data_IF_200052513762
#
_entry.id   IF_200052513762
#
_cell.length_a   1.000
_cell.length_b   1.000
_cell.length_c   1.000
_cell.angle_alpha   90.00
_cell.angle_beta   90.00
_cell.angle_gamma   90.00
#
_symmetry.space_group_name_H-M   'P 1'
#
loop_
_entity.id
_entity.type
_entity.pdbx_description
1 polymer ?
#
# COMPACT_ATOMS: atom_id res chain seq x y z
N UNK A 1 13.56 -13.91 -10.13
CA UNK A 1 14.08 -13.53 -8.67
C UNK A 1 12.92 -14.33 -7.94
N UNK A 2 13.73 -14.85 -6.65
CA UNK A 2 13.10 -15.76 -5.71
C UNK A 2 11.80 -15.13 -5.13
N UNK A 3 10.44 -15.21 -5.67
CA UNK A 3 8.81 -14.46 -5.39
C UNK A 3 9.20 -14.57 -3.72
N UNK A 4 8.98 -15.59 -2.83
CA UNK A 4 9.20 -15.76 -1.77
C UNK A 4 9.95 -15.10 -1.05
N UNK A 5 11.54 -15.33 -1.55
CA UNK A 5 12.71 -14.68 -1.02
C UNK A 5 12.03 -13.41 -0.67
N UNK A 6 11.80 -12.33 -1.94
CA UNK A 6 11.34 -10.51 -2.04
C UNK A 6 10.36 -10.46 -0.96
N UNK A 7 9.30 -11.33 -0.86
CA UNK A 7 7.88 -11.03 -0.08
C UNK A 7 8.60 -11.11 1.85
N UNK A 8 9.49 -11.59 1.99
CA UNK A 8 10.08 -12.40 3.12
C UNK A 8 11.08 -11.05 3.42
N UNK A 9 11.70 -10.58 2.71
CA UNK A 9 12.28 -9.46 3.03
C UNK A 9 11.63 -8.11 3.46
N UNK A 10 10.44 -7.85 2.62
CA UNK A 10 9.33 -6.58 3.21
C UNK A 10 8.69 -7.31 4.75
N UNK A 11 8.52 -6.17 4.94
CA UNK A 11 7.40 -6.33 6.76
C UNK A 11 6.13 -6.36 6.14
N UNK A 12 5.53 -6.13 5.28
CA UNK A 12 4.06 -6.94 4.58
C UNK A 12 4.13 -7.96 4.26
N UNK A 13 5.05 -8.68 3.42
CA UNK A 13 5.22 -9.45 2.87
C UNK A 13 5.54 -11.04 4.33
N UNK A 14 6.38 -10.72 5.20
CA UNK A 14 6.03 -11.50 6.49
C UNK A 14 5.06 -11.26 7.01
N UNK A 15 4.10 -9.75 7.20
CA UNK A 15 2.69 -10.12 8.20
C UNK A 15 1.86 -10.74 7.04
N UNK A 16 1.64 -10.55 6.30
CA UNK A 16 0.96 -11.29 5.32
C UNK A 16 0.51 -13.27 5.83
N UNK A 17 2.28 -13.56 5.66
CA UNK A 17 2.71 -15.06 5.79
C UNK A 17 2.06 -15.29 7.07
N UNK A 18 2.53 -14.57 8.18
CA UNK A 18 1.92 -14.99 9.36
C UNK A 18 0.50 -15.02 9.73
N UNK A 19 -0.50 -13.90 9.09
CA UNK A 19 -1.68 -13.63 9.17
C UNK A 19 -2.47 -15.11 8.52
N UNK A 20 -1.97 -15.55 7.38
CA UNK A 20 -1.82 -16.77 6.78
C UNK A 20 -2.16 -18.07 7.83
N UNK A 21 -0.83 -18.05 8.58
CA UNK A 21 -0.33 -18.96 9.23
C UNK A 21 -1.44 -19.02 10.71
N UNK A 22 -1.51 -18.05 11.17
CA UNK A 22 -2.83 -17.86 12.12
C UNK A 22 -4.29 -18.13 11.57
N UNK A 23 -4.44 -17.63 10.38
CA UNK A 23 -5.59 -18.05 10.28
C UNK A 23 -5.91 -19.95 9.73
N UNK A 24 -4.83 -20.49 9.77
CA UNK A 24 -4.50 -22.00 9.39
C UNK A 24 -3.79 -23.04 10.53
N UNK A 25 -3.88 -21.66 11.80
CA UNK A 25 -3.89 -22.51 13.08
C UNK A 25 -5.23 -23.27 13.93
N UNK A 26 -5.00 -24.43 14.74
CA UNK A 26 -6.08 -24.76 15.54
C UNK A 26 -5.77 -24.40 17.19
N UNK A 27 -4.60 -22.95 17.34
CA UNK A 27 -4.79 -22.19 18.30
C UNK A 27 -5.39 -21.46 18.51
N UNK A 28 -6.72 -21.44 19.28
CA UNK A 28 -7.64 -20.26 19.80
C UNK A 28 -7.05 -18.95 19.79
N UNK A 29 -5.09 -18.93 20.08
CA UNK A 29 -5.00 -17.87 20.08
C UNK A 29 -4.90 -16.86 18.67
N UNK A 30 -5.94 -17.44 17.78
CA UNK A 30 -5.51 -16.70 16.77
C UNK A 30 -5.82 -15.32 16.60
N UNK A 31 -6.62 -15.18 17.86
CA UNK A 31 -6.77 -13.61 18.46
C UNK A 31 -5.65 -12.68 19.04
N UNK A 32 -4.69 -13.46 19.51
CA UNK A 32 -4.07 -13.14 20.61
C UNK A 32 -3.06 -12.59 20.05
N UNK A 33 -2.79 -11.49 20.13
CA UNK A 33 -1.30 -10.84 19.10
C UNK A 33 0.13 -11.75 19.90
N UNK A 34 0.85 -12.15 19.10
CA UNK A 34 2.02 -13.14 19.94
C UNK A 34 2.75 -12.30 20.82
N UNK A 35 3.23 -13.23 21.54
CA UNK A 35 4.13 -12.06 22.93
C UNK A 35 5.50 -12.54 22.84
N UNK A 36 6.06 -13.53 21.90
CA UNK A 36 7.61 -13.70 21.37
C UNK A 36 8.00 -14.27 20.42
N UNK A 37 8.84 -14.47 19.78
CA UNK A 37 8.98 -15.30 18.71
C UNK A 37 8.85 -16.46 18.69
N UNK A 38 9.09 -16.77 19.58
CA UNK A 38 9.22 -18.19 20.40
C UNK A 38 7.73 -18.90 19.89
N UNK A 39 7.04 -18.61 20.48
CA UNK A 39 5.73 -18.35 20.13
C UNK A 39 5.04 -18.28 18.71
N UNK A 40 5.04 -17.49 18.20
CA UNK A 40 5.23 -17.21 16.53
C UNK A 40 5.73 -18.24 15.88
N UNK A 41 6.72 -19.06 16.29
CA UNK A 41 7.70 -20.28 15.01
C UNK A 41 6.93 -21.88 16.05
N UNK A 42 6.18 -21.57 17.07
CA UNK A 42 5.55 -22.74 17.64
C UNK A 42 4.44 -23.04 16.81
N UNK A 43 3.03 -21.76 16.47
CA UNK A 43 1.80 -21.37 15.85
C UNK A 43 2.67 -22.06 14.28
N UNK A 44 3.52 -21.25 13.52
CA UNK A 44 3.86 -21.55 12.52
C UNK A 44 3.87 -22.49 11.75
N UNK A 45 5.10 -23.69 12.46
CA UNK A 45 5.22 -24.63 12.65
C UNK A 45 4.32 -25.82 12.57
N UNK A 46 3.23 -26.12 13.33
CA UNK A 46 2.04 -26.38 13.90
C UNK A 46 1.23 -26.48 12.51
N UNK A 47 1.38 -25.22 11.63
CA UNK A 47 0.57 -24.96 10.33
C UNK A 47 0.76 -26.67 9.58
N UNK A 48 -0.63 -26.75 8.93
CA UNK A 48 -0.78 -27.97 8.23
C UNK A 48 -0.83 -27.23 6.73
N UNK A 49 0.34 -27.39 5.90
CA UNK A 49 0.25 -26.29 4.80
C UNK A 49 -0.68 -26.95 3.84
N UNK A 50 -0.99 -27.54 3.41
CA UNK A 50 -2.71 -27.99 3.06
C UNK A 50 -3.15 -27.55 3.00
N UNK A 51 -3.42 -26.96 4.26
CA UNK A 51 -4.72 -26.01 5.07
C UNK A 51 -4.60 -24.76 4.24
N UNK A 52 -3.23 -24.17 3.80
CA UNK A 52 -3.27 -22.76 3.32
C UNK A 52 -3.58 -23.04 1.37
N UNK A 53 -3.22 -24.34 1.23
CA UNK A 53 -3.72 -24.73 -0.58
C UNK A 53 -5.05 -24.19 -0.32
N UNK A 54 -6.03 -25.13 0.32
CA UNK A 54 -7.74 -24.69 0.54
C UNK A 54 -7.92 -23.32 0.83
N UNK A 55 -7.25 -22.37 1.30
CA UNK A 55 -7.63 -21.15 1.37
C UNK A 55 -8.38 -20.61 0.39
N UNK A 56 -9.95 -19.35 0.07
CA UNK A 56 -10.27 -19.29 -0.33
C UNK A 56 -10.00 -18.05 -1.25
N UNK A 57 -10.38 -17.18 -2.28
CA UNK A 57 -9.50 -15.72 -1.98
C UNK A 57 -10.08 -15.03 -1.15
N UNK A 58 -10.93 -15.08 -0.34
CA UNK A 58 -11.50 -14.22 1.15
C UNK A 58 -10.68 -14.01 1.31
N UNK A 59 -10.44 -15.83 2.08
CA UNK A 59 -9.19 -15.66 3.09
C UNK A 59 -7.92 -15.19 3.28
N UNK A 60 -7.53 -15.28 2.07
CA UNK A 60 -6.32 -14.45 1.07
C UNK A 60 -6.21 -12.94 1.56
N UNK A 61 -7.41 -12.14 1.39
CA UNK A 61 -7.59 -10.80 1.04
C UNK A 61 -7.57 -10.55 2.27
N UNK A 62 -8.41 -11.19 3.82
CA UNK A 62 -8.57 -10.48 4.80
C UNK A 62 -7.25 -10.71 5.30
N UNK A 63 -6.36 -11.77 5.03
CA UNK A 63 -4.97 -11.82 6.00
C UNK A 63 -4.09 -10.88 5.16
N UNK A 64 -4.65 -9.96 4.27
CA UNK A 64 -3.81 -8.84 3.22
C UNK A 64 -3.94 -7.80 4.17
N UNK A 65 -5.80 -8.08 4.40
CA UNK A 65 -6.10 -6.67 5.09
C UNK A 65 -5.58 -6.09 6.22
N UNK A 66 -5.50 -7.34 7.38
CA UNK A 66 -4.49 -6.58 8.54
C UNK A 66 -3.02 -6.68 8.09
N UNK A 67 -2.30 -7.40 7.74
CA UNK A 67 -1.18 -6.89 7.16
C UNK A 67 -1.24 -5.13 6.39
N UNK A 68 -1.92 -4.65 5.66
CA UNK A 68 -2.73 -3.52 5.22
C UNK A 68 -2.91 -2.24 6.01
N UNK A 69 -3.70 -2.54 6.71
CA UNK A 69 -4.25 -1.67 7.80
C UNK A 69 -3.11 -1.32 9.00
N UNK A 70 -2.11 -2.49 9.20
CA UNK A 70 -1.45 -1.86 10.41
C UNK A 70 0.13 -1.00 9.58
N UNK A 71 0.13 -0.43 8.16
CA UNK A 71 1.14 0.05 7.30
C UNK A 71 1.07 1.56 7.58
N UNK A 72 1.72 1.85 9.06
CA UNK A 72 1.78 3.14 9.39
C UNK A 72 3.20 3.61 9.31
N UNK A 73 3.61 4.06 7.94
CA UNK A 73 5.01 4.64 7.45
C UNK A 73 5.81 5.81 8.57
N UNK A 74 4.50 6.29 9.76
CA UNK A 74 5.22 7.58 10.83
C UNK A 74 5.03 7.31 11.55
N UNK A 75 5.67 6.16 12.15
CA UNK A 75 5.96 5.66 13.07
C UNK A 75 7.01 4.14 13.26
N UNK A 76 7.35 3.88 14.39
CA UNK A 76 8.37 2.68 14.68
C UNK A 76 7.42 1.73 13.73
N UNK A 77 8.36 0.61 13.75
CA UNK A 77 7.62 -0.43 12.94
C UNK A 77 7.22 -1.21 14.27
N UNK A 78 5.14 -1.70 14.38
CA UNK A 78 4.80 -2.82 15.34
C UNK A 78 5.43 -3.87 15.78
N UNK A 79 5.58 -4.29 17.47
CA UNK A 79 5.65 -5.13 17.50
C UNK A 79 5.98 -6.35 16.86
N UNK A 80 4.76 -6.50 16.05
CA UNK A 80 4.78 -7.82 15.09
C UNK A 80 5.55 -7.25 13.44
N UNK A 81 5.77 -6.38 13.84
CA UNK A 81 6.61 -6.27 12.36
C UNK A 81 8.63 -7.08 12.96
N UNK A 82 8.33 -6.55 14.57
CA UNK A 82 10.03 -6.94 15.03
C UNK A 82 9.83 -8.11 15.19
N UNK A 83 8.89 -9.32 15.84
CA UNK A 83 9.25 -10.35 15.80
C UNK A 83 9.09 -11.10 14.51
N UNK A 84 8.32 -10.57 13.69
CA UNK A 84 8.31 -11.47 12.40
C UNK A 84 9.30 -11.00 11.61
N UNK A 85 10.51 -10.21 11.94
CA UNK A 85 11.89 -9.78 11.50
C UNK A 85 13.04 -10.72 11.73
N UNK A 86 12.51 -11.90 13.02
CA UNK A 86 13.64 -12.69 13.76
C UNK A 86 13.71 -13.98 12.77
N UNK A 87 14.70 -14.23 12.35
CA UNK A 87 15.17 -15.48 11.08
C UNK A 87 14.96 -16.85 11.32
N UNK A 88 14.70 -16.76 12.37
CA UNK A 88 13.67 -18.25 12.79
C UNK A 88 12.35 -18.51 11.98
N UNK A 89 11.67 -17.26 12.94
CA UNK A 89 10.62 -17.00 12.07
C UNK A 89 10.52 -16.78 10.77
N UNK A 90 11.14 -16.12 9.90
CA UNK A 90 11.15 -15.88 8.46
C UNK A 90 11.44 -17.10 8.07
N UNK A 91 12.06 -18.20 8.46
CA UNK A 91 12.42 -19.33 7.66
C UNK A 91 11.06 -20.03 8.41
N UNK A 92 10.61 -20.20 9.37
CA UNK A 92 9.48 -21.27 9.57
C UNK A 92 7.99 -20.41 8.96
N UNK A 93 8.02 -19.05 8.20
CA UNK A 93 7.26 -18.46 7.16
C UNK A 93 6.98 -18.40 5.89
N UNK A 94 8.84 -19.23 5.72
CA UNK A 94 8.85 -19.57 4.10
C UNK A 94 7.93 -20.97 3.11
N UNK A 95 7.66 -21.68 4.04
CA UNK A 95 6.85 -22.81 3.48
C UNK A 95 5.35 -22.07 3.37
N UNK A 96 4.70 -21.42 4.16
CA UNK A 96 3.29 -20.73 4.23
C UNK A 96 2.99 -19.68 3.26
N UNK A 97 4.57 -18.36 3.27
CA UNK A 97 4.22 -17.46 1.88
C UNK A 97 3.69 -18.57 0.67
N UNK A 98 4.92 -19.80 0.18
CA UNK A 98 5.08 -20.09 -0.98
C UNK A 98 3.74 -20.69 -1.26
N UNK A 99 3.06 -21.45 -0.09
CA UNK A 99 1.54 -22.02 -0.52
C UNK A 99 0.52 -21.07 -0.54
N UNK A 100 0.76 -19.67 -0.06
CA UNK A 100 -0.53 -18.89 -0.04
C UNK A 100 0.22 -18.15 -1.65
N UNK A 101 0.83 -17.91 -2.12
CA UNK A 101 1.93 -17.14 -3.40
C UNK A 101 1.35 -18.54 -4.56
N UNK A 102 1.00 -19.53 -4.40
CA UNK A 102 1.00 -20.73 -5.24
C UNK A 102 -0.60 -21.00 -5.88
N UNK A 103 -1.24 -20.58 -4.75
CA UNK A 103 -2.80 -20.37 -4.68
C UNK A 103 -4.05 -20.07 -5.97
N UNK A 104 -4.24 -20.96 -6.58
CA UNK A 104 -5.19 -20.44 -7.69
C UNK A 104 -5.57 -18.85 -7.28
N UNK A 105 -6.04 -18.61 -6.28
CA UNK A 105 -6.81 -17.30 -5.82
C UNK A 105 -5.43 -16.20 -6.04
N UNK A 106 -4.05 -16.03 -5.59
CA UNK A 106 -3.32 -15.28 -5.88
C UNK A 106 -2.22 -15.26 -7.25
N UNK A 107 -2.85 -15.71 -8.20
CA UNK A 107 -2.59 -16.03 -9.56
C UNK A 107 -2.12 -14.19 -10.02
N UNK A 108 -3.32 -13.59 -10.00
CA UNK A 108 -3.53 -12.60 -10.41
C UNK A 108 -2.75 -11.60 -9.60
N UNK A 109 -2.09 -11.56 -8.39
CA UNK A 109 -1.32 -10.65 -7.76
C UNK A 109 -0.17 -10.02 -7.90
N UNK A 110 0.35 -10.84 -9.66
CA UNK A 110 1.39 -9.93 -10.11
C UNK A 110 0.47 -9.86 -11.46
N UNK A 111 -0.41 -9.68 -11.84
CA UNK A 111 -1.27 -9.03 -13.23
C UNK A 111 -0.24 -7.29 -13.10
N UNK A 112 -0.87 -6.30 -14.19
CA UNK A 112 -0.80 -5.19 -14.53
C UNK A 112 -2.24 -4.78 -13.80
N UNK A 113 -2.25 -3.25 -14.18
CA UNK A 113 -3.49 -2.72 -14.25
C UNK A 113 -4.70 -3.43 -14.64
N UNK A 114 -5.77 -3.88 -13.90
CA UNK A 114 -7.26 -3.96 -14.56
C UNK A 114 -7.75 -3.43 -15.08
N UNK A 115 -7.70 -2.60 -16.98
CA UNK A 115 -8.17 -1.78 -17.28
C UNK A 115 -9.69 -1.73 -16.81
N UNK A 116 -10.61 -2.89 -16.92
CA UNK A 116 -11.68 -3.02 -17.19
C UNK A 116 -12.90 -2.83 -15.98
N UNK A 117 -11.81 -2.99 -14.75
CA UNK A 117 -12.67 -3.42 -13.74
C UNK A 117 -11.96 -2.28 -12.73
N UNK A 118 -11.91 -1.21 -12.72
CA UNK A 118 -11.34 0.05 -11.60
C UNK A 118 -12.50 1.13 -11.47
N UNK A 119 -12.02 1.04 -9.77
CA UNK A 119 -13.21 1.38 -9.15
C UNK A 119 -13.00 2.70 -8.10
N UNK A 120 -13.57 3.92 -8.21
CA UNK A 120 -13.23 4.79 -7.66
C UNK A 120 -13.70 4.57 -6.42
N UNK A 121 -13.00 5.11 -4.83
CA UNK A 121 -13.65 5.02 -3.53
C UNK A 121 -13.36 6.18 -2.54
N UNK A 122 -14.63 6.44 -1.73
CA UNK A 122 -14.69 7.38 -1.54
C UNK A 122 -14.91 7.37 0.13
N UNK A 123 -14.37 7.49 1.22
CA UNK A 123 -14.79 7.49 2.93
C UNK A 123 -14.92 8.99 3.02
N UNK A 124 -16.02 9.16 3.87
CA UNK A 124 -16.58 10.13 4.47
C UNK A 124 -15.25 10.94 5.21
N UNK A 125 -15.68 12.05 4.67
CA UNK A 125 -13.90 12.35 6.03
C UNK A 125 -14.33 13.40 7.21
N UNK A 126 -15.90 13.49 6.81
CA UNK A 126 -16.64 13.95 8.09
C UNK A 126 -18.16 13.51 7.81
N UNK A 127 -19.15 13.88 8.89
CA UNK A 127 -20.68 13.88 8.62
C UNK A 127 -21.07 14.68 7.75
N UNK A 128 -20.26 15.53 7.20
CA UNK A 128 -21.05 16.58 6.48
C UNK A 128 -21.38 15.87 4.71
N UNK A 129 -22.95 16.20 4.28
CA UNK A 129 -23.44 15.32 3.83
C UNK A 129 -22.76 14.67 2.40
N UNK A 130 -22.83 13.31 2.26
CA UNK A 130 -22.34 12.95 1.12
C UNK A 130 -22.72 13.53 -0.65
N UNK A 131 -21.48 14.12 -1.61
CA UNK A 131 -22.10 14.99 -2.68
C UNK A 131 -23.04 13.81 -3.47
N UNK A 132 -24.49 14.38 -3.83
CA UNK A 132 -25.14 13.58 -3.92
C UNK A 132 -25.55 13.16 -5.51
N UNK A 133 -24.35 13.63 -6.56
CA UNK A 133 -24.37 12.25 -7.87
C UNK A 133 -23.23 13.61 -8.80
N UNK A 134 -22.33 14.03 -8.25
CA UNK A 134 -20.97 14.00 -8.78
C UNK A 134 -19.58 13.39 -8.01
N UNK A 135 -18.83 13.06 -8.60
CA UNK A 135 -17.85 11.84 -8.30
C UNK A 135 -17.22 13.92 -7.30
N UNK A 136 -17.27 13.98 -6.44
CA UNK A 136 -16.82 15.11 -5.82
C UNK A 136 -15.45 15.98 -6.15
N UNK A 137 -14.38 15.04 -6.78
CA UNK A 137 -12.88 15.24 -6.78
C UNK A 137 -12.86 14.81 -8.57
N UNK A 138 -13.09 15.73 -9.16
CA UNK A 138 -12.72 15.56 -10.75
C UNK A 138 -11.23 16.27 -10.32
N UNK A 139 -9.81 16.02 -10.49
CA UNK A 139 -8.57 16.16 -10.38
C UNK A 139 -8.61 17.52 -11.56
N UNK A 140 -8.36 18.66 -10.83
CA UNK A 140 -7.78 19.96 -11.55
C UNK A 140 -6.84 19.72 -13.03
N UNK A 141 -7.07 20.34 -13.82
CA UNK A 141 -5.98 19.52 -15.10
C UNK A 141 -4.55 20.47 -14.57
N UNK A 142 -3.97 21.18 -13.21
CA UNK A 142 -2.81 21.38 -12.84
C UNK A 142 -2.55 20.94 -11.34
N UNK A 143 -3.50 19.69 -10.85
CA UNK A 143 -3.18 18.68 -9.96
C UNK A 143 -1.87 18.39 -9.48
N UNK A 144 -0.76 18.04 -10.49
CA UNK A 144 0.47 17.78 -9.82
C UNK A 144 1.31 19.05 -9.81
N UNK A 145 0.97 20.25 -10.83
CA UNK A 145 1.73 21.31 -10.78
C UNK A 145 1.57 21.52 -8.85
N UNK A 146 0.03 21.72 -8.31
CA UNK A 146 -0.11 22.13 -7.58
C UNK A 146 0.18 20.94 -6.63
N UNK A 147 1.05 19.99 -6.43
CA UNK A 147 1.61 18.65 -6.27
C UNK A 147 2.41 19.50 -5.56
N UNK A 148 3.35 19.57 -6.45
CA UNK A 148 4.81 19.95 -6.91
C UNK A 148 4.74 21.33 -5.78
N UNK A 149 4.29 22.51 -5.92
CA UNK A 149 4.68 23.70 -5.27
C UNK A 149 4.32 22.89 -3.85
N UNK A 150 3.48 22.00 -3.48
CA UNK A 150 3.32 21.85 -1.87
C UNK A 150 4.36 21.31 -1.48
N UNK A 151 4.70 19.67 -2.39
CA UNK A 151 5.96 18.89 -1.88
C UNK A 151 7.22 20.23 -1.70
N UNK A 152 7.36 20.91 -2.50
CA UNK A 152 8.56 22.22 -2.02
C UNK A 152 8.21 23.33 -0.97
N UNK A 153 7.41 23.65 -0.82
CA UNK A 153 6.88 24.19 0.56
C UNK A 153 6.99 23.36 1.70
N UNK A 154 6.59 22.47 1.31
CA UNK A 154 7.07 21.68 2.38
C UNK A 154 8.50 21.21 2.96
N UNK A 155 9.00 20.77 2.14
CA UNK A 155 10.15 20.64 2.26
C UNK A 155 11.27 21.81 2.68
N UNK A 156 10.54 23.24 2.44
CA UNK A 156 11.05 24.23 2.65
C UNK A 156 11.00 24.39 3.97
N UNK A 157 9.57 24.46 4.58
CA UNK A 157 9.19 24.79 5.63
C UNK A 157 9.74 23.52 6.86
N UNK A 158 9.99 22.50 6.33
CA UNK A 158 10.60 21.38 7.02
C UNK A 158 12.23 21.44 7.39
N UNK A 159 13.07 22.24 6.43
CA UNK A 159 14.41 22.66 6.45
C UNK A 159 14.41 23.83 7.68
N UNK A 160 13.25 24.67 7.22
CA UNK A 160 13.30 25.94 8.03
C UNK A 160 13.46 25.41 9.75
N UNK A 161 12.56 24.39 10.04
CA UNK A 161 11.99 23.80 11.28
C UNK A 161 12.96 23.07 11.65
N UNK A 162 14.13 22.42 11.15
CA UNK A 162 14.89 21.73 11.70
C UNK A 162 16.09 22.49 11.74
N UNK A 163 16.52 23.87 11.87
CA UNK A 163 17.39 24.83 11.79
C UNK A 163 16.89 25.90 13.44
N UNK A 164 15.69 25.79 13.44
CA UNK A 164 14.66 26.61 14.85
C UNK A 164 14.60 25.67 15.28
N UNK A 165 14.44 23.93 15.32
CA UNK A 165 13.89 22.78 16.04
C UNK A 165 15.05 21.98 16.42
N UNK A 166 16.12 21.82 16.59
CA UNK A 166 17.32 20.68 15.87
C UNK A 166 16.95 19.30 17.03
N UNK A 167 15.86 19.60 17.59
CA UNK A 167 15.59 18.15 18.85
C UNK A 167 14.06 17.97 18.36
N UNK A 168 13.39 18.79 17.69
CA UNK A 168 12.18 18.54 17.15
C UNK A 168 11.69 17.33 16.53
N UNK A 169 11.29 15.96 17.46
CA UNK A 169 10.95 15.24 16.17
C UNK A 169 9.41 15.19 15.49
N UNK A 170 9.42 16.00 14.74
CA UNK A 170 7.81 16.82 14.03
C UNK A 170 7.52 15.50 13.35
N UNK A 171 6.16 14.51 13.52
CA UNK A 171 5.83 14.23 12.60
C UNK A 171 5.40 14.56 11.33
N UNK A 172 5.79 13.67 10.20
CA UNK A 172 5.81 14.30 8.94
C UNK A 172 5.10 13.70 7.83
N UNK A 173 5.22 14.24 6.84
CA UNK A 173 4.06 13.64 5.39
C UNK A 173 5.03 12.01 4.94
N UNK A 174 4.80 11.09 5.38
CA UNK A 174 4.93 9.75 5.56
C UNK A 174 5.00 9.08 4.13
N UNK A 175 3.97 9.61 2.90
CA UNK A 175 3.45 8.72 1.77
C UNK A 175 4.56 9.66 0.83
N UNK A 176 4.39 8.68 -0.16
CA UNK A 176 5.56 8.82 -1.56
C UNK A 176 4.74 9.22 -2.49
N UNK A 177 3.41 9.48 -2.72
CA UNK A 177 2.00 8.87 -3.23
C UNK A 177 2.27 10.38 -3.86
N UNK A 178 1.45 10.27 -5.03
CA UNK A 178 0.92 11.56 -5.41
C UNK A 178 -0.48 11.95 -4.93
N UNK A 179 -0.47 12.29 -3.90
CA UNK A 179 -1.63 12.24 -3.16
C UNK A 179 -1.84 13.99 -2.86
N UNK A 180 -3.63 13.96 -2.93
CA UNK A 180 -3.48 15.74 -2.77
C UNK A 180 -3.63 16.52 -4.01
N UNK A 181 -4.85 15.49 -4.67
CA UNK A 181 -5.82 15.97 -5.99
C UNK A 181 -5.53 14.78 -7.05
N UNK A 182 -4.68 14.02 -7.18
CA UNK A 182 -4.39 13.31 -8.15
C UNK A 182 -5.58 11.84 -7.60
N UNK A 183 -6.52 11.13 -8.75
CA UNK A 183 -7.53 10.43 -8.96
C UNK A 183 -6.44 9.02 -8.56
N UNK A 184 -7.15 8.22 -7.49
CA UNK A 184 -6.88 6.29 -7.42
C UNK A 184 -7.61 5.72 -7.64
N UNK A 185 -7.63 4.26 -8.19
CA UNK A 185 -8.67 3.17 -8.15
C UNK A 185 -7.70 1.96 -7.89
N UNK A 186 -8.87 1.10 -7.37
CA UNK A 186 -8.37 -0.39 -7.30
C UNK A 186 -9.11 -1.19 -8.26
N UNK A 187 -9.12 -2.26 -8.61
CA UNK A 187 -9.95 -3.17 -9.30
C UNK A 187 -11.35 -3.80 -7.99
N UNK A 188 -12.27 -4.40 -8.95
CA UNK A 188 -13.25 -4.65 -8.22
C UNK A 188 -12.79 -6.21 -8.18
N UNK A 189 -13.77 -6.98 -7.37
CA UNK A 189 -14.20 -8.57 -7.41
C UNK A 189 -15.15 -8.86 -7.38
N UNK A 190 -14.86 -10.75 -7.16
CA UNK A 190 -16.32 -10.97 -6.74
C UNK A 190 -17.11 -10.79 -5.57
N UNK A 191 -18.22 -9.72 -5.49
CA UNK A 191 -18.73 -9.48 -3.97
C UNK A 191 -18.18 -8.20 -3.16
N UNK A 192 -17.17 -7.51 -3.86
CA UNK A 192 -15.97 -6.38 -3.52
C UNK A 192 -16.29 -5.38 -4.82
N UNK A 193 -16.65 -4.39 -3.92
CA UNK A 193 -17.35 -3.38 -5.46
C UNK A 193 -15.63 -2.70 -5.36
N UNK A 194 -14.50 -2.62 -4.59
CA UNK A 194 -13.26 -2.28 -5.04
C UNK A 194 -12.34 -2.51 -3.86
N UNK A 195 -10.91 -3.59 -4.48
CA UNK A 195 -10.07 -3.70 -2.96
C UNK A 195 -9.85 -2.89 -2.09
N UNK A 196 -9.59 -1.71 -2.36
CA UNK A 196 -9.57 -0.32 -1.28
C UNK A 196 -10.47 -0.53 -0.03
N UNK A 197 -11.67 -0.89 -0.34
CA UNK A 197 -12.56 -1.06 1.09
C UNK A 197 -11.72 -2.27 1.82
N UNK A 198 -10.76 -3.04 1.29
CA UNK A 198 -10.20 -3.98 2.03
C UNK A 198 -8.59 -3.47 2.50
N UNK A 199 -8.19 -3.41 1.66
CA UNK A 199 -6.75 -2.77 1.38
C UNK A 199 -6.82 -1.20 1.39
N UNK A 200 -6.70 -0.64 2.74
CA UNK A 200 -6.54 0.12 2.81
C UNK A 200 -5.15 1.10 3.83
N UNK A 201 -4.11 1.51 3.70
CA UNK A 201 -3.03 1.49 4.97
C UNK A 201 -3.38 2.63 5.91
N UNK A 202 -3.01 2.34 7.06
CA UNK A 202 -3.61 2.82 7.89
C UNK A 202 -4.85 3.78 7.71
N UNK A 203 -5.93 2.46 7.60
CA UNK A 203 -7.20 2.94 7.63
C UNK A 203 -8.18 3.11 8.63
N UNK A 204 -9.09 4.48 8.34
CA UNK A 204 -9.48 5.55 9.19
C UNK A 204 -10.47 4.51 9.87
N UNK A 205 -11.10 3.66 9.79
CA UNK A 205 -11.79 2.76 10.33
C UNK A 205 -13.33 3.37 9.75
N UNK A 206 -13.78 4.33 9.05
CA UNK A 206 -14.79 4.72 8.48
C UNK A 206 -15.73 3.30 7.71
N UNK A 207 -16.51 2.80 8.81
CA UNK A 207 -17.50 1.84 7.90
C UNK A 207 -19.03 1.99 7.07
N UNK A 208 -18.41 2.97 6.19
CA UNK A 208 -19.42 3.23 5.08
C UNK A 208 -18.73 4.13 4.24
N UNK A 209 -18.48 3.74 3.10
CA UNK A 209 -18.11 4.19 1.77
C UNK A 209 -19.01 4.05 0.62
N UNK A 210 -18.44 5.19 -0.38
CA UNK A 210 -19.11 5.20 -1.59
C UNK A 210 -17.71 4.87 -2.89
N UNK A 211 -18.81 3.39 -3.67
CA UNK A 211 -17.72 2.96 -4.67
C UNK A 211 -18.25 3.43 -6.14
N UNK A 212 -17.60 4.44 -7.23
CA UNK A 212 -17.88 4.45 -8.44
C UNK A 212 -17.22 3.46 -9.74
N UNK A 213 -17.66 2.93 -10.50
CA UNK A 213 -17.15 2.87 -11.18
C UNK A 213 -16.49 3.79 -12.12
N UNK A 214 -15.08 3.25 -12.70
CA UNK A 214 -14.73 4.29 -13.80
C UNK A 214 -14.08 3.46 -14.82
N UNK A 215 -14.30 4.43 -15.89
CA UNK A 215 -14.20 3.70 -17.23
C UNK A 215 -12.54 4.47 -17.40
N UNK A 216 -11.35 3.58 -17.98
CA UNK A 216 -10.29 4.13 -18.60
C UNK A 216 -10.86 4.03 -20.44
N UNK A 217 -10.34 5.15 -20.67
CA UNK A 217 -10.52 5.52 -22.13
C UNK A 217 -9.06 5.13 -22.73
N UNK A 218 -9.14 4.56 -24.06
CA UNK A 218 -8.19 4.37 -25.17
C UNK A 218 -7.00 3.34 -24.49
N UNK A 219 -5.69 3.38 -24.75
CA UNK A 219 -4.60 2.39 -24.15
C UNK A 219 -3.64 3.59 -23.65
N UNK A 220 -3.88 3.58 -22.06
CA UNK A 220 -3.58 4.44 -21.23
C UNK A 220 -1.25 4.11 -21.33
N UNK A 221 -0.81 4.80 -21.33
CA UNK A 221 0.74 4.58 -20.40
C UNK A 221 1.28 3.77 -18.91
N UNK A 222 0.77 2.99 -18.60
CA UNK A 222 0.76 2.90 -17.13
C UNK A 222 2.15 2.19 -16.87
N UNK A 223 3.04 2.86 -15.83
CA UNK A 223 3.87 2.04 -15.19
C UNK A 223 3.76 1.27 -14.03
N UNK A 224 4.05 0.05 -14.31
CA UNK A 224 3.80 -0.96 -13.25
C UNK A 224 4.60 -1.52 -12.09
N UNK A 225 4.49 -1.40 -10.72
CA UNK A 225 5.69 -1.69 -10.02
C UNK A 225 4.94 -2.84 -9.46
N UNK A 226 5.95 -4.05 -9.82
CA UNK A 226 5.75 -5.19 -9.17
C UNK A 226 6.57 -5.78 -8.14
N UNK A 227 7.85 -5.40 -8.20
CA UNK A 227 8.59 -5.24 -7.23
C UNK A 227 9.59 -4.10 -6.85
N UNK A 228 10.70 -4.24 -5.98
CA UNK A 228 11.34 -2.87 -5.38
C UNK A 228 12.14 -2.38 -6.44
N UNK A 229 12.11 -3.26 -7.63
CA UNK A 229 13.73 -2.78 -8.40
C UNK A 229 12.62 -1.83 -9.35
N UNK A 230 11.27 -1.99 -9.76
CA UNK A 230 10.82 -1.53 -10.43
C UNK A 230 10.48 0.24 -9.88
N UNK A 231 10.36 -0.07 -8.31
CA UNK A 231 10.40 1.54 -7.67
C UNK A 231 10.94 2.31 -7.85
N UNK A 232 12.61 1.40 -7.69
CA UNK A 232 13.94 1.99 -7.87
C UNK A 232 14.17 2.64 -8.90
N UNK A 233 14.29 2.14 -10.18
CA UNK A 233 14.05 2.22 -11.09
C UNK A 233 13.28 3.54 -11.50
N UNK A 234 11.93 3.76 -11.06
CA UNK A 234 10.99 4.83 -11.36
C UNK A 234 11.72 6.23 -10.84
N UNK A 235 11.93 6.08 -9.80
CA UNK A 235 12.79 7.22 -8.75
C UNK A 235 14.17 7.48 -9.22
N UNK A 236 14.83 6.55 -9.70
CA UNK A 236 15.93 7.09 -10.36
C UNK A 236 15.97 8.22 -11.70
N UNK A 237 14.61 7.51 -12.63
CA UNK A 237 14.62 8.11 -13.62
C UNK A 237 13.97 9.23 -13.57
N UNK A 238 13.05 9.71 -12.61
CA UNK A 238 12.10 11.09 -11.94
C UNK A 238 12.46 11.60 -10.84
N UNK A 239 13.94 11.80 -9.95
CA UNK A 239 14.14 12.15 -9.02
C UNK A 239 13.61 13.74 -8.35
N UNK A 240 12.79 12.96 -7.37
CA UNK A 240 12.43 13.94 -6.33
C UNK A 240 12.77 14.28 -4.90
N UNK A 241 13.47 15.09 -4.49
CA UNK A 241 14.57 15.03 -3.06
C UNK A 241 13.60 15.41 -2.12
N UNK A 242 13.20 14.58 -1.08
CA UNK A 242 12.68 15.04 0.18
C UNK A 242 13.51 14.58 1.47
N UNK A 243 14.80 15.17 1.35
CA UNK A 243 15.71 14.99 2.73
C UNK A 243 15.03 15.50 4.20
N UNK A 244 14.27 16.37 3.63
CA UNK A 244 13.75 17.21 4.76
C UNK A 244 12.26 16.78 5.61
N UNK A 245 11.29 16.11 4.82
CA UNK A 245 10.17 16.16 5.49
C UNK A 245 10.39 14.66 5.78
N UNK A 246 10.71 13.73 5.07
CA UNK A 246 10.79 12.76 5.72
C UNK A 246 11.65 12.21 6.55
N UNK A 247 12.34 12.86 6.82
CA UNK A 247 13.46 12.51 7.30
C UNK A 247 13.22 12.06 8.76
N UNK A 248 12.28 11.84 9.46
CA UNK A 248 12.11 11.62 10.99
C UNK A 248 11.31 10.05 10.97
N UNK A 249 10.04 10.24 10.16
CA UNK A 249 9.61 9.89 10.29
C UNK A 249 10.06 7.94 9.45
N UNK A 250 10.58 8.48 7.98
CA UNK A 250 11.41 6.75 7.59
C UNK A 250 12.91 6.50 8.19
N UNK A 251 13.20 7.92 9.24
CA UNK A 251 14.54 7.21 9.95
C UNK A 251 13.52 6.00 11.32
N UNK A 252 11.95 6.53 11.77
CA UNK A 252 11.73 5.94 12.45
C UNK A 252 10.95 4.68 12.06
N UNK A 253 10.35 4.60 10.80
CA UNK A 253 10.54 3.63 9.82
C UNK A 253 11.02 2.36 9.91
N UNK A 254 12.57 3.07 9.26
CA UNK A 254 13.38 1.88 8.11
C UNK A 254 14.45 1.88 9.59
N UNK A 255 14.28 2.73 10.50
CA UNK A 255 15.97 2.80 11.28
C UNK A 255 17.37 2.90 10.51
N UNK A 256 17.10 3.49 9.51
CA UNK A 256 18.25 4.07 8.69
C UNK A 256 18.32 5.28 8.41
N UNK A 257 19.53 6.59 7.56
CA UNK A 257 19.62 7.22 7.78
C UNK A 257 19.89 7.47 6.34
N UNK A 258 19.00 8.32 5.51
CA UNK A 258 19.60 8.44 4.06
C UNK A 258 19.12 10.06 3.58
N UNK A 259 19.77 10.34 2.50
CA UNK A 259 18.95 11.14 1.86
C UNK A 259 18.04 10.43 0.86
N UNK A 260 16.36 10.88 1.02
CA UNK A 260 15.45 10.22 0.83
C UNK A 260 15.00 10.62 -0.71
N UNK A 261 14.61 9.83 -1.49
CA UNK A 261 13.83 10.53 -2.92
C UNK A 261 12.39 9.83 -3.18
N UNK A 262 11.61 10.25 -3.93
CA UNK A 262 10.68 9.51 -4.30
C UNK A 262 10.15 10.52 -5.79
N UNK A 263 9.50 9.67 -6.56
CA UNK A 263 9.48 10.20 -7.84
C UNK A 263 8.47 11.80 -7.71
N UNK A 264 9.50 12.59 -8.86
CA UNK A 264 8.77 13.90 -9.31
C UNK A 264 7.31 13.77 -10.45
N UNK A 265 6.39 13.23 -9.35
CA UNK A 265 5.36 12.87 -10.22
C UNK A 265 4.38 13.83 -11.32
N UNK A 266 5.07 15.15 -11.22
CA UNK A 266 4.90 16.11 -12.36
C UNK A 266 5.54 15.50 -13.89
N UNK A 267 6.92 15.13 -13.78
CA UNK A 267 7.68 14.62 -14.74
C UNK A 267 7.21 13.15 -15.11
N UNK A 268 7.25 12.29 -13.74
CA UNK A 268 6.26 10.85 -14.34
C UNK A 268 5.20 11.04 -15.55
N UNK A 269 4.13 11.94 -15.44
CA UNK A 269 3.12 12.41 -15.88
C UNK A 269 3.34 12.79 -17.93
N UNK A 270 4.85 13.20 -17.75
CA UNK A 270 5.29 13.42 -19.34
C UNK A 270 5.29 11.81 -20.34
N UNK A 271 5.74 10.75 -19.50
CA UNK A 271 5.85 9.28 -19.72
C UNK A 271 4.92 8.55 -19.86
N UNK A 272 4.59 8.60 -18.77
CA UNK A 272 2.85 7.95 -18.42
C UNK A 272 1.89 8.43 -17.85
N UNK A 273 0.73 7.61 -18.47
CA UNK A 273 -0.61 8.64 -18.15
C UNK A 273 -1.29 7.83 -16.50
N UNK A 274 -0.76 6.84 -16.14
CA UNK A 274 -0.85 6.47 -14.92
C UNK A 274 0.27 5.52 -14.24
N UNK A 275 0.52 4.94 -12.64
CA UNK A 275 1.09 4.21 -12.12
C UNK A 275 0.43 3.60 -11.25
N UNK A 276 0.74 1.81 -11.51
CA UNK A 276 -0.10 1.16 -10.69
C UNK A 276 0.83 -0.14 -9.66
N UNK A 277 0.55 -0.25 -8.27
CA UNK A 277 1.25 -1.60 -7.52
C UNK A 277 0.41 -2.00 -7.44
N UNK A 278 1.24 -3.50 -8.00
CA UNK A 278 0.39 -5.14 -8.03
C UNK A 278 0.48 -5.05 -6.58
N UNK A 279 -0.60 -6.25 -5.71
CA UNK A 279 -0.20 -6.95 -4.85
C UNK A 279 0.85 -7.51 -4.43
N UNK A 280 1.29 -8.11 -5.34
CA UNK A 280 2.94 -8.64 -5.13
C UNK A 280 3.98 -7.45 -4.60
N UNK A 281 4.00 -6.65 -5.51
CA UNK A 281 4.73 -5.39 -5.50
C UNK A 281 4.63 -4.86 -3.78
N UNK A 282 3.05 -4.54 -3.66
CA UNK A 282 2.50 -4.09 -2.17
C UNK A 282 3.54 -5.37 -1.47
N UNK A 283 3.30 -6.86 -1.69
CA UNK A 283 4.07 -7.21 -0.69
C UNK A 283 5.17 -7.36 -0.22
N UNK A 284 6.15 -7.13 -1.31
CA UNK A 284 7.91 -6.66 -1.49
C UNK A 284 8.38 -5.79 -0.78
N UNK A 285 8.30 -4.35 -1.43
CA UNK A 285 7.89 -3.08 -1.39
C UNK A 285 7.94 -1.90 -0.70
N UNK A 286 6.48 -1.95 0.12
CA UNK A 286 6.35 -1.19 1.55
C UNK A 286 7.62 -1.25 2.53
N UNK A 287 7.37 0.31 3.22
CA UNK A 287 8.36 0.12 4.39
C UNK A 287 10.21 -0.41 4.12
N UNK A 288 10.25 -0.32 3.31
CA UNK A 288 11.94 -0.56 3.39
C UNK A 288 12.65 0.86 2.60
N UNK A 289 14.10 0.64 3.50
CA UNK A 289 15.01 1.39 2.84
C UNK A 289 15.30 0.74 1.38
N UNK A 290 15.35 1.51 0.50
CA UNK A 290 15.67 0.55 -0.94
C UNK A 290 16.66 1.50 -1.64
N UNK A 291 17.60 0.74 -1.83
CA UNK A 291 19.17 1.65 -2.21
C UNK A 291 18.41 2.14 -3.84
N UNK A 292 19.07 3.27 -4.20
CA UNK A 292 18.99 3.82 -5.95
C UNK A 292 19.93 3.09 -6.59
N UNK A 293 19.65 2.43 -7.29
CA UNK A 293 20.95 1.51 -8.69
C UNK A 293 22.08 3.10 -9.19
N UNK A 294 21.29 4.33 -9.67
CA UNK A 294 22.00 5.45 -10.03
C UNK A 294 22.28 6.50 -9.09
N UNK A 295 22.40 6.29 -8.09
CA UNK A 295 22.15 7.62 -6.73
C UNK A 295 22.98 6.58 -5.54
N UNK A 296 23.67 7.24 -4.74
CA UNK A 296 23.77 6.86 -3.83
C UNK A 296 23.02 6.95 -2.19
N UNK A 297 21.69 6.80 -2.74
CA UNK A 297 20.55 7.16 -2.07
C UNK A 297 19.41 6.39 -1.73
N UNK A 298 18.64 6.58 -0.94
CA UNK A 298 17.46 5.82 -1.12
C UNK A 298 15.96 6.02 -0.99
N UNK A 299 14.79 5.30 -1.26
CA UNK A 299 13.56 5.34 -1.82
C UNK A 299 13.05 4.66 -0.68
N UNK A 300 11.65 4.95 -0.10
CA UNK A 300 10.75 4.16 0.80
C UNK A 300 9.34 4.51 0.00
N UNK A 301 8.65 3.17 -0.76
CA UNK A 301 7.50 3.07 -1.40
C UNK A 301 6.51 3.17 0.38
N UNK A 302 5.50 4.18 0.47
CA UNK A 302 4.70 4.29 1.28
C UNK A 302 3.47 5.54 1.04
N UNK A 303 1.95 4.65 1.95
CA UNK A 303 1.21 5.68 1.71
C UNK A 303 -0.23 5.02 0.27
N UNK A 304 0.53 3.56 -0.39
CA UNK A 304 0.24 2.93 -0.98
C UNK A 304 -0.59 1.88 -1.24
N UNK A 305 -1.74 1.69 -1.37
CA UNK A 305 -2.82 0.81 -0.66
C UNK A 305 -2.31 -0.28 -2.38
N UNK A 306 -2.25 -1.69 -2.07
CA UNK A 306 -2.56 -2.76 -3.04
C UNK A 306 -3.59 -3.04 -3.90
N UNK A 307 -3.19 -2.98 -4.92
CA UNK A 307 -3.71 -2.71 -6.24
C UNK A 307 -4.01 -1.62 -6.61
N UNK A 308 -3.77 -0.74 -6.27
CA UNK A 308 -3.77 0.75 -6.43
C UNK A 308 -3.46 1.51 -8.01
N UNK A 309 -4.25 2.39 -8.27
CA UNK A 309 -3.77 3.31 -9.73
C UNK A 309 -4.16 4.36 -9.37
N UNK A 310 -2.74 4.95 -9.64
CA UNK A 310 -2.83 6.73 -9.38
C UNK A 310 -2.82 7.12 -11.19
N UNK A 311 -3.42 7.62 -11.52
CA UNK A 311 -4.26 8.47 -12.55
C UNK A 311 -3.34 9.76 -12.60
N UNK A 312 -2.22 9.68 -13.21
CA UNK A 312 -1.82 11.01 -13.44
C UNK A 312 -2.22 12.12 -14.85
N UNK A 313 -3.11 11.43 -15.91
CA UNK A 313 -3.48 12.55 -17.22
C UNK A 313 -5.03 11.86 -16.67
N UNK A 314 -6.01 12.64 -16.19
CA UNK A 314 -7.21 12.86 -16.07
C UNK A 314 -7.97 12.47 -17.02
N UNK A 315 -7.53 13.06 -18.63
CA UNK A 315 -8.29 13.27 -19.67
C UNK A 315 -8.51 10.92 -20.15
N UNK A 316 -7.82 9.90 -19.84
CA UNK A 316 -7.74 8.97 -19.79
C UNK A 316 -8.63 7.93 -18.99
N UNK A 317 -9.32 9.06 -17.99
CA UNK A 317 -10.60 7.91 -16.97
C UNK A 317 -11.61 9.17 -16.71
N UNK A 318 -12.79 8.24 -16.38
CA UNK A 318 -13.87 9.13 -15.95
C UNK A 318 -14.79 8.14 -14.67
N UNK A 319 -14.99 8.64 -13.62
CA UNK A 319 -15.62 8.10 -12.68
C UNK A 319 -17.56 8.33 -13.02
N UNK A 320 -18.15 7.14 -13.74
CA UNK A 320 -19.53 6.88 -13.87
C UNK A 320 -20.64 8.30 -12.75
N UNK A 321 -21.50 8.74 -12.68
CA UNK A 321 -22.29 9.87 -11.85
C UNK A 321 -23.13 9.36 -11.03
N UNK A 322 -23.14 7.60 -10.81
CA UNK A 322 -23.89 6.39 -9.73
C UNK A 322 -22.76 6.18 -9.36
N UNK A 323 -22.84 6.36 -7.38
CA UNK A 323 -22.30 5.50 -6.82
C UNK A 323 -23.27 4.17 -6.17
N UNK A 324 -22.56 3.08 -5.68
CA UNK A 324 -22.62 2.37 -4.84
C UNK A 324 -22.27 2.65 -3.57
N UNK A 325 -23.72 2.69 -2.47
CA UNK A 325 -23.18 2.76 -1.08
C UNK A 325 -22.29 0.88 -0.39
N UNK A 326 -21.45 1.48 0.19
CA UNK A 326 -20.90 0.34 0.94
C UNK A 326 -20.84 0.28 2.76
N UNK A 327 -21.48 -0.62 3.28
CA UNK A 327 -21.48 -0.63 4.60
C UNK A 327 -20.26 -1.71 5.51
N UNK A 328 -19.36 -1.02 6.32
CA UNK A 328 -18.86 -2.44 7.05
C UNK A 328 -19.90 -3.14 8.49
N UNK A 329 -19.61 -4.30 8.11
CA UNK A 329 -20.27 -5.21 9.08
C UNK A 329 -19.75 -6.23 9.68
N UNK A 330 -20.13 -6.82 10.83
CA UNK A 330 -19.02 -7.94 11.63
C UNK A 330 -18.60 -9.00 10.02
N UNK A 331 -19.52 -9.13 9.44
CA UNK A 331 -19.36 -10.08 8.27
C UNK A 331 -18.58 -9.48 7.37
N UNK A 332 -18.07 -8.64 7.36
CA UNK A 332 -17.02 -7.81 6.33
C UNK A 332 -18.03 -6.54 5.81
N UNK A 333 -17.60 -6.06 4.16
CA UNK A 333 -18.72 -4.64 3.35
C UNK A 333 -19.71 -5.56 2.92
N UNK A 334 -20.18 -4.85 2.94
CA UNK A 334 -21.36 -5.39 2.08
C UNK A 334 -22.50 -4.24 1.04
N UNK A 335 -22.75 -4.18 0.00
CA UNK A 335 -23.46 -2.84 -0.55
C UNK A 335 -25.13 -3.00 -0.30
N UNK A 336 -25.21 -1.58 -0.11
CA UNK A 336 -26.47 -1.31 0.18
C UNK A 336 -27.24 -0.48 -0.67
#
# INVERSE_FOLDING_TARGET
>A
MDMVALALASPRGRFFAANVAYKCSNDDSAYCRPIAPEHVRDVVRAVDIRAVAKLSEWDLLDALSLATDFARYWQPPDEEDVLFADPEVIEALRPVIAAALDSPHARWWVEPVDLENQRYVLHPYSIDQWPESTAPYRPSEDHLKLWLERALQTEARFRQDRVDRPNNTMGGEWWSTPAGGTLSTSRSRDGLGALELMLEEDSSGCGEARVWPVQVHGTPRVYEIANPTDWASLVDSYPFAVPESRRSVWLSTTGERHDWFIPDWLAVAEDYDAVHLSIYGYLTTPGLAIPLSHNPRATVLAGWNPDATWWLNNAVITAEDEPTLWRRSDEGWRKT
#
